data_IF_948860636596
#
_entry.id   IF_948860636596
#
_cell.length_a   1.000
_cell.length_b   1.000
_cell.length_c   1.000
_cell.angle_alpha   90.00
_cell.angle_beta   90.00
_cell.angle_gamma   90.00
#
_symmetry.space_group_name_H-M   'P 1'
#
loop_
_entity.id
_entity.type
_entity.pdbx_description
1 polymer ?
#
# COMPACT_ATOMS: atom_id res chain seq x y z
N UNK A 1 5.98 -6.63 2.55
CA UNK A 1 6.53 -6.17 1.60
C UNK A 1 6.10 -6.51 0.27
N UNK A 2 4.96 -5.80 -0.44
CA UNK A 2 4.64 -6.08 -1.54
C UNK A 2 5.46 -6.25 -2.76
N UNK A 3 5.49 -7.45 -3.86
CA UNK A 3 6.42 -7.63 -4.54
C UNK A 3 5.97 -8.34 -5.81
N UNK A 4 4.66 -8.19 -5.89
CA UNK A 4 3.67 -8.66 -6.77
C UNK A 4 2.38 -7.50 -7.05
N UNK A 5 2.02 -7.50 -8.28
CA UNK A 5 1.07 -7.28 -8.66
C UNK A 5 -0.37 -7.69 -8.20
N UNK A 6 -0.55 -8.56 -7.51
CA UNK A 6 -1.41 -9.43 -7.21
C UNK A 6 -1.51 -8.78 -5.43
N UNK A 7 -0.51 -9.26 -4.99
CA UNK A 7 -0.51 -8.41 -3.51
C UNK A 7 -0.64 -7.05 -3.42
N UNK A 8 -0.34 -6.32 -4.87
CA UNK A 8 -0.75 -4.76 -4.31
C UNK A 8 -2.34 -4.40 -4.47
N UNK A 9 -2.98 -5.46 -5.29
CA UNK A 9 -4.33 -5.44 -5.72
C UNK A 9 -4.94 -5.70 -4.10
N UNK A 10 -4.46 -6.78 -4.07
CA UNK A 10 -4.94 -7.35 -2.34
C UNK A 10 -4.75 -6.45 -1.32
N UNK A 11 -4.22 -5.48 -1.02
CA UNK A 11 -3.62 -4.60 -0.17
C UNK A 11 -4.30 -3.62 -0.39
N UNK A 12 -4.71 -2.60 -1.58
CA UNK A 12 -5.68 -2.05 -2.03
C UNK A 12 -6.96 -1.98 -2.14
N UNK A 13 -7.74 -3.12 -2.46
CA UNK A 13 -8.83 -3.70 -1.83
C UNK A 13 -9.15 -3.68 -0.32
N UNK A 14 -8.32 -4.51 0.43
CA UNK A 14 -8.13 -4.41 1.56
C UNK A 14 -8.08 -2.95 1.98
N UNK A 15 -7.56 -1.51 1.63
CA UNK A 15 -7.70 -0.51 2.28
C UNK A 15 -9.26 0.12 2.34
N UNK A 16 -9.73 -0.32 0.90
CA UNK A 16 -11.24 0.57 0.68
C UNK A 16 -11.91 -0.10 1.14
N UNK A 17 -11.94 -1.38 1.95
CA UNK A 17 -12.73 -2.05 2.85
C UNK A 17 -12.67 -1.56 4.26
N UNK A 18 -11.55 -1.19 4.99
CA UNK A 18 -11.54 -0.07 5.94
C UNK A 18 -11.37 1.23 5.87
N UNK A 19 -11.51 1.89 4.63
CA UNK A 19 -10.46 3.70 5.04
C UNK A 19 -11.67 4.28 5.70
N UNK A 20 -12.80 3.78 6.08
CA UNK A 20 -14.04 4.52 7.01
C UNK A 20 -13.37 4.50 8.45
N UNK A 21 -12.74 3.32 8.76
CA UNK A 21 -12.70 2.73 10.50
C UNK A 21 -12.42 3.99 11.49
N UNK A 22 -12.72 3.78 11.79
CA UNK A 22 -12.94 5.10 13.45
C UNK A 22 -11.59 5.10 14.00
N UNK A 23 -11.22 6.33 14.29
CA UNK A 23 -9.95 5.95 15.10
C UNK A 23 -9.71 5.85 16.21
N UNK A 24 -8.73 4.66 16.21
CA UNK A 24 -8.29 3.89 17.83
C UNK A 24 -8.92 2.56 17.66
N UNK A 25 -9.86 2.28 16.68
CA UNK A 25 -10.00 0.84 16.45
C UNK A 25 -9.05 -0.12 15.69
N UNK A 26 -8.62 -1.29 16.03
CA UNK A 26 -7.70 -2.27 15.08
C UNK A 26 -7.90 -1.98 13.44
N UNK A 27 -8.73 -1.17 13.37
CA UNK A 27 -9.23 -1.15 11.53
C UNK A 27 -8.40 0.33 11.16
N UNK A 28 -8.17 0.80 12.16
CA UNK A 28 -7.34 2.09 11.43
C UNK A 28 -5.82 1.94 11.62
N UNK A 29 -5.71 0.93 12.78
CA UNK A 29 -4.28 0.59 12.72
C UNK A 29 -3.48 -0.06 11.44
N UNK A 30 -4.44 -1.06 11.15
CA UNK A 30 -4.18 -2.17 10.09
C UNK A 30 -4.53 -0.89 8.57
N UNK A 31 -5.39 0.47 8.67
CA UNK A 31 -5.10 0.99 7.65
C UNK A 31 -3.74 1.83 7.38
N UNK A 32 -3.12 1.76 8.54
CA UNK A 32 -2.35 2.72 8.90
C UNK A 32 -0.97 1.56 7.86
N UNK A 33 -0.96 0.59 8.60
CA UNK A 33 -0.10 -0.26 7.98
C UNK A 33 -0.27 -0.51 6.50
N UNK A 34 -1.06 -0.70 6.17
CA UNK A 34 -1.56 -1.33 5.01
C UNK A 34 -0.79 0.25 3.49
N UNK A 35 -1.44 1.50 3.97
CA UNK A 35 -1.44 2.52 3.24
C UNK A 35 0.23 2.53 2.96
N UNK A 36 1.06 2.48 4.22
CA UNK A 36 2.56 2.52 4.57
C UNK A 36 2.96 1.52 3.31
N UNK A 37 2.59 0.14 3.49
CA UNK A 37 3.04 -0.43 2.00
C UNK A 37 2.67 -0.32 0.75
N UNK A 38 1.89 0.18 0.60
CA UNK A 38 1.41 0.77 -0.59
C UNK A 38 2.38 1.99 -1.43
N UNK A 39 2.52 3.00 -0.15
CA UNK A 39 3.04 4.07 -1.04
C UNK A 39 4.83 3.22 -0.85
N UNK A 40 5.25 2.77 0.00
CA UNK A 40 6.49 1.58 -0.27
C UNK A 40 7.00 1.57 -1.40
N UNK A 41 5.95 0.50 -1.90
CA UNK A 41 5.67 -0.31 -3.61
C UNK A 41 5.64 0.66 -4.39
N UNK A 42 5.00 1.65 -4.79
CA UNK A 42 4.75 2.63 -5.42
C UNK A 42 6.31 3.72 -5.53
N UNK A 43 6.81 3.91 -4.24
CA UNK A 43 8.00 4.16 -4.73
C UNK A 43 9.35 3.81 -4.82
N UNK A 44 9.41 2.66 -4.58
CA UNK A 44 9.92 1.45 -5.50
C UNK A 44 10.10 1.50 -7.04
N UNK A 45 9.01 1.00 -7.60
CA UNK A 45 8.62 1.22 -8.39
C UNK A 45 8.83 2.58 -9.73
N UNK A 46 8.64 3.75 -8.61
CA UNK A 46 9.31 4.64 -9.43
C UNK A 46 11.10 5.25 -9.72
N UNK A 47 11.42 4.84 -8.45
CA UNK A 47 12.59 4.87 -8.68
C UNK A 47 13.46 3.68 -9.75
N UNK A 48 13.02 2.49 -10.01
CA UNK A 48 12.77 1.71 -10.80
C UNK A 48 13.12 2.18 -12.38
N UNK A 49 11.42 2.46 -12.42
CA UNK A 49 11.53 3.27 -13.60
C UNK A 49 12.06 4.69 -13.82
N UNK A 50 12.77 5.33 -13.40
CA UNK A 50 13.66 6.46 -13.69
C UNK A 50 14.75 5.92 -13.73
N UNK A 51 15.10 5.05 -13.50
CA UNK A 51 17.00 4.71 -13.41
C UNK A 51 16.68 3.72 -15.27
N UNK A 52 15.63 2.91 -15.91
CA UNK A 52 15.49 2.34 -16.25
C UNK A 52 15.49 3.52 -17.94
N UNK A 53 15.34 4.49 -17.56
CA UNK A 53 15.16 5.68 -18.54
C UNK A 53 16.20 6.69 -18.57
N UNK A 54 16.97 6.38 -17.75
CA UNK A 54 18.33 7.23 -17.71
C UNK A 54 19.33 6.65 -18.25
#
# INVERSE_FOLDING_TARGET
MITTPLQYHAVASRIEQIKDADAGTPAAEELRILTKLIVKFVAEQNTANAVRKA
#
